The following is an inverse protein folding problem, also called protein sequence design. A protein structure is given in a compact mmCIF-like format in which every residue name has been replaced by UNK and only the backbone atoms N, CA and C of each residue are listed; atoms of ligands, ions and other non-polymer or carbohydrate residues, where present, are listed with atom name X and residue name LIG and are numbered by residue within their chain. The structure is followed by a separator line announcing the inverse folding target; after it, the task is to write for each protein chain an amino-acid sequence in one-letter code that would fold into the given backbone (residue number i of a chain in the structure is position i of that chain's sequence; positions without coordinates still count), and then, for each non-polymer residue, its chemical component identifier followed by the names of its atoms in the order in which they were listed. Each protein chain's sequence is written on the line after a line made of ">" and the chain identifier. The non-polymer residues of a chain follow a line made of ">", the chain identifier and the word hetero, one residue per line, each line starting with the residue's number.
data_IF_308588383172
#
_entry.id   IF_308588383172
#
_cell.length_a   1.000
_cell.length_b   1.000
_cell.length_c   1.000
_cell.angle_alpha   90.00
_cell.angle_beta   90.00
_cell.angle_gamma   90.00
#
_symmetry.space_group_name_H-M   'P 1'
#
loop_
_entity.id
_entity.type
_entity.pdbx_description
1 polymer ?
#
# COMPACT_ATOMS: atom_id res chain seq x y z
N UNK A 1 -16.40 16.84 13.86
CA UNK A 1 -16.16 15.67 14.75
C UNK A 1 -14.88 15.44 13.59
N UNK A 2 -13.79 14.69 14.21
CA UNK A 2 -12.38 14.28 13.71
C UNK A 2 -12.54 13.10 12.87
N UNK A 3 -11.84 12.86 11.67
CA UNK A 3 -11.35 11.61 11.22
C UNK A 3 -10.48 11.31 12.31
N UNK A 4 -10.63 9.96 12.25
CA UNK A 4 -9.51 9.25 13.00
C UNK A 4 -8.76 8.09 12.36
N UNK A 5 -9.05 7.79 10.75
CA UNK A 5 -8.77 7.24 10.57
C UNK A 5 -6.99 7.58 9.33
N UNK A 6 -6.23 6.46 9.06
CA UNK A 6 -4.96 6.60 8.24
C UNK A 6 -5.52 6.89 6.84
N UNK A 7 -5.04 7.17 6.10
CA UNK A 7 -5.69 7.21 4.11
C UNK A 7 -4.52 6.66 4.30
N UNK A 8 -4.94 5.55 3.07
CA UNK A 8 -4.39 4.52 2.45
C UNK A 8 -4.77 4.77 0.96
N UNK A 9 -3.72 4.24 -0.14
CA UNK A 9 -4.14 3.92 -1.31
C UNK A 9 -3.84 2.28 -1.62
N UNK A 10 -4.76 1.90 -3.08
CA UNK A 10 -3.98 0.24 -3.00
C UNK A 10 -3.75 0.45 -4.75
N UNK A 11 -2.58 -0.08 -4.89
CA UNK A 11 -2.01 -0.31 -6.16
C UNK A 11 -2.01 -1.76 -6.14
N UNK A 12 -2.75 -2.60 -7.33
CA UNK A 12 -2.79 -3.54 -7.76
C UNK A 12 -3.63 -4.33 -8.94
N UNK A 13 -3.36 -4.82 -9.77
CA UNK A 13 -4.07 -4.51 -10.55
C UNK A 13 -4.70 -6.32 -10.96
N UNK A 14 -4.46 -7.56 -9.96
CA UNK A 14 -5.55 -8.75 -9.76
C UNK A 14 -6.85 -8.22 -9.09
N UNK A 15 -8.03 -8.65 -9.51
CA UNK A 15 -9.19 -8.21 -9.35
C UNK A 15 -9.73 -8.72 -8.08
N UNK A 16 -8.85 -10.10 -7.95
CA UNK A 16 -9.87 -10.76 -6.64
C UNK A 16 -8.98 -9.83 -5.18
N UNK A 17 -7.60 -9.68 -5.30
CA UNK A 17 -6.76 -9.38 -4.90
C UNK A 17 -7.23 -7.70 -4.68
N UNK A 18 -7.80 -6.85 -5.25
CA UNK A 18 -8.54 -5.68 -5.29
C UNK A 18 -9.32 -6.16 -4.07
N UNK A 19 -10.66 -6.78 -4.54
CA UNK A 19 -11.43 -6.91 -3.99
C UNK A 19 -11.44 -7.23 -2.73
N UNK A 20 -10.62 -8.31 -2.43
CA UNK A 20 -10.25 -9.23 -0.76
C UNK A 20 -9.35 -7.77 -0.03
N UNK A 21 -8.80 -6.89 -0.74
CA UNK A 21 -8.07 -6.17 0.47
C UNK A 21 -8.52 -4.55 0.19
N UNK A 22 -9.87 -4.69 -0.33
CA UNK A 22 -10.89 -3.65 0.38
C UNK A 22 -11.63 -4.06 0.91
N UNK A 23 -11.81 -4.87 1.24
CA UNK A 23 -13.16 -5.80 1.88
C UNK A 23 -12.02 -5.89 3.48
N UNK A 24 -10.77 -6.35 3.41
CA UNK A 24 -9.80 -6.02 4.87
C UNK A 24 -9.94 -4.32 5.40
N UNK A 25 -9.72 -3.46 3.80
CA UNK A 25 -9.68 -2.18 4.65
C UNK A 25 -10.63 -2.20 5.29
N UNK A 26 -11.76 -2.53 4.84
CA UNK A 26 -13.14 -1.60 5.10
C UNK A 26 -13.51 -2.25 6.93
N UNK A 27 -13.20 -3.32 6.74
CA UNK A 27 -13.41 -3.80 8.28
C UNK A 27 -12.45 -3.23 9.57
N UNK A 28 -12.07 -1.98 8.84
CA UNK A 28 -11.04 -0.91 10.14
C UNK A 28 -11.40 -0.02 9.40
N UNK A 29 -11.64 0.53 11.35
CA UNK A 29 -12.61 1.96 11.76
C UNK A 29 -11.26 2.98 11.39
N UNK A 30 -9.66 2.22 11.42
CA UNK A 30 -8.74 3.45 11.66
C UNK A 30 -8.24 3.70 9.96
N UNK A 31 -8.51 2.90 9.24
CA UNK A 31 -8.24 3.38 7.71
C UNK A 31 -9.31 3.78 6.75
N UNK A 32 -8.86 4.74 5.70
CA UNK A 32 -9.37 5.08 4.67
C UNK A 32 -9.33 4.91 3.19
N UNK A 33 -9.54 4.37 2.35
CA UNK A 33 -9.30 4.39 1.58
C UNK A 33 -9.45 4.86 0.52
N UNK A 34 -8.49 6.14 -0.20
CA UNK A 34 -8.66 6.84 -0.80
C UNK A 34 -9.06 6.57 -2.39
N UNK A 35 -8.55 5.29 -2.73
CA UNK A 35 -8.45 5.42 -4.20
C UNK A 35 -7.54 3.88 -4.25
N UNK A 36 -8.01 2.85 -5.55
CA UNK A 36 -7.40 1.65 -5.84
C UNK A 36 -6.90 2.22 -7.61
N UNK A 37 -5.67 1.36 -7.92
CA UNK A 37 -4.99 2.41 -9.31
C UNK A 37 -4.58 0.97 -9.96
N UNK A 38 -4.70 1.06 -11.13
CA UNK A 38 -4.22 -0.42 -11.51
C UNK A 38 -3.28 -0.51 -12.80
N UNK A 39 -3.48 1.26 -13.14
CA UNK A 39 -1.99 1.41 -13.86
C UNK A 39 -1.47 3.18 -13.69
N UNK A 40 -0.11 2.97 -14.23
CA UNK A 40 0.73 3.89 -14.04
C UNK A 40 -0.47 5.36 -13.77
N UNK A 41 -1.10 5.84 -15.01
CA UNK A 41 -1.81 6.64 -15.03
C UNK A 41 -2.60 7.31 -14.39
N UNK A 42 -3.32 5.84 -13.54
CA UNK A 42 -3.94 6.24 -12.67
C UNK A 42 -3.50 6.13 -10.78
N UNK A 43 -2.03 5.64 -10.70
CA UNK A 43 -1.95 6.05 -9.44
C UNK A 43 -1.09 7.37 -9.36
N UNK A 44 -0.34 8.05 -10.87
CA UNK A 44 0.15 9.78 -10.66
C UNK A 44 -1.28 10.51 -10.91
N UNK A 45 -2.58 10.20 -10.88
CA UNK A 45 -3.51 10.98 -10.53
C UNK A 45 -4.11 10.66 -9.52
N UNK A 46 -3.83 9.74 -8.84
CA UNK A 46 -4.13 9.82 -6.78
C UNK A 46 -3.26 10.52 -6.57
N UNK A 47 -1.35 10.48 -6.59
CA UNK A 47 -0.71 11.45 -5.86
C UNK A 47 -0.94 12.77 -5.92
N UNK A 48 -1.68 13.10 -7.37
CA UNK A 48 -1.81 14.56 -7.77
C UNK A 48 -2.66 15.18 -6.38
N UNK A 49 -3.97 14.55 -5.98
CA UNK A 49 -5.02 14.63 -5.28
C UNK A 49 -4.64 14.64 -3.47
N UNK A 50 -3.70 13.28 -3.24
CA UNK A 50 -4.05 13.01 -1.85
C UNK A 50 -2.44 12.95 -1.68
N UNK A 51 -2.17 12.57 -0.09
CA UNK A 51 -0.68 12.40 0.21
C UNK A 51 -1.01 11.18 1.13
N UNK A 52 -1.21 9.51 0.63
CA UNK A 52 -1.58 8.86 1.45
C UNK A 52 -0.37 8.61 2.67
N UNK A 53 -0.87 7.96 3.71
CA UNK A 53 -0.19 7.86 4.57
C UNK A 53 0.14 5.77 4.51
N UNK A 54 -0.14 5.16 4.10
CA UNK A 54 0.21 3.83 3.71
C UNK A 54 -0.25 3.31 1.81
N UNK A 55 0.42 2.99 1.68
CA UNK A 55 0.29 2.46 0.02
C UNK A 55 0.63 1.18 0.36
N UNK A 56 -0.47 0.20 -0.29
CA UNK A 56 -0.23 -1.01 -0.43
C UNK A 56 0.14 -1.25 -2.07
N UNK A 57 1.08 -1.88 -2.07
CA UNK A 57 1.87 -2.04 -3.51
C UNK A 57 2.04 -3.35 -4.08
N UNK A 58 1.90 -3.75 -4.98
CA UNK A 58 2.10 -4.85 -6.05
C UNK A 58 2.95 -4.66 -6.73
N UNK A 59 4.68 -5.62 -6.18
CA UNK A 59 5.44 -5.39 -7.07
C UNK A 59 5.20 -5.78 -8.91
N UNK A 60 4.55 -6.87 -8.81
CA UNK A 60 4.29 -7.35 -10.07
C UNK A 60 2.96 -6.77 -10.73
N UNK A 61 3.53 -5.44 -11.31
CA UNK A 61 1.95 -4.94 -12.21
C UNK A 61 2.33 -5.58 -13.35
N UNK A 62 1.57 -6.09 -14.08
CA UNK A 62 2.12 -6.34 -15.03
C UNK A 62 1.81 -5.31 -16.58
N UNK A 63 1.10 -4.59 -16.36
CA UNK A 63 1.17 -3.74 -16.99
C UNK A 63 2.05 -2.44 -17.21
N UNK A 64 2.95 -2.25 -17.99
CA UNK A 64 4.20 -1.71 -17.62
C UNK A 64 5.32 -1.46 -17.57
N UNK A 65 6.34 -0.44 -18.36
CA UNK A 65 7.60 -1.19 -18.14
C UNK A 65 7.99 -0.97 -16.63
N UNK A 66 8.60 -1.69 -16.14
CA UNK A 66 9.26 -1.50 -14.74
C UNK A 66 10.17 -0.55 -14.73
N UNK A 67 11.14 -0.22 -15.99
CA UNK A 67 11.91 1.30 -16.02
C UNK A 67 10.83 2.38 -15.62
N UNK A 68 10.25 2.67 -16.17
CA UNK A 68 9.34 3.43 -16.19
C UNK A 68 8.69 3.84 -14.86
N UNK A 69 8.67 3.48 -13.73
CA UNK A 69 7.83 3.38 -12.65
C UNK A 69 9.17 4.14 -11.39
N UNK A 70 8.50 5.24 -11.45
CA UNK A 70 9.43 6.69 -10.64
C UNK A 70 8.78 6.20 -8.71
N UNK A 71 9.32 5.59 -7.91
CA UNK A 71 8.93 5.64 -6.61
C UNK A 71 9.43 7.14 -5.95
N UNK A 72 10.03 7.84 -6.68
CA UNK A 72 10.35 9.33 -6.04
C UNK A 72 9.06 10.24 -6.27
N UNK A 73 8.34 10.09 -6.85
CA UNK A 73 6.60 10.26 -6.70
C UNK A 73 5.81 10.33 -6.38
N UNK A 74 5.68 9.37 -4.74
CA UNK A 74 5.36 9.09 -3.91
C UNK A 74 5.63 9.75 -2.59
N UNK A 75 5.00 10.26 -2.14
CA UNK A 75 5.12 11.09 -0.50
C UNK A 75 6.42 10.58 0.08
N UNK A 76 7.44 10.56 0.63
CA UNK A 76 8.11 10.69 1.47
C UNK A 76 7.96 9.89 2.55
N UNK A 77 7.17 10.69 3.72
CA UNK A 77 6.56 9.98 4.53
C UNK A 77 6.10 8.45 4.61
N UNK A 78 5.24 8.41 3.13
CA UNK A 78 4.24 7.48 2.97
C UNK A 78 4.99 6.14 3.31
N UNK A 79 4.15 5.04 3.85
CA UNK A 79 4.61 3.85 4.42
C UNK A 79 4.36 2.57 3.20
N UNK A 80 5.28 2.23 2.97
CA UNK A 80 4.85 0.96 1.65
C UNK A 80 4.50 -0.55 2.58
N UNK A 81 2.93 -0.64 2.26
CA UNK A 81 2.84 -2.24 2.37
C UNK A 81 2.87 -3.25 0.84
N UNK A 82 4.28 -3.88 0.87
CA UNK A 82 4.72 -4.55 -0.52
C UNK A 82 3.80 -5.94 -0.20
N UNK A 83 3.00 -6.28 -1.39
CA UNK A 83 2.01 -7.49 -1.14
C UNK A 83 2.59 -8.07 -2.44
N UNK A 84 2.90 -9.33 -2.15
CA UNK A 84 3.64 -9.99 -3.67
C UNK A 84 3.63 -11.46 -3.10
N UNK A 85 3.45 -12.38 -4.37
CA UNK A 85 3.61 -14.42 -4.49
C UNK A 85 5.00 -14.43 -3.76
N UNK A 86 6.06 -13.63 -3.97
CA UNK A 86 7.38 -14.16 -3.34
C UNK A 86 8.10 -13.34 -2.44
N UNK A 87 8.78 -13.74 -1.71
CA UNK A 87 9.31 -12.53 -0.79
C UNK A 87 9.96 -11.29 -1.11
N UNK A 88 10.67 -10.01 -0.83
CA UNK A 88 10.98 -9.13 -1.27
C UNK A 88 12.59 -9.40 -1.95
N UNK A 89 12.82 -10.21 -1.02
CA UNK A 89 14.07 -10.55 -0.94
C UNK A 89 14.73 -11.32 -2.51
N UNK A 90 13.70 -12.07 -3.14
CA UNK A 90 13.91 -12.47 -4.24
C UNK A 90 13.44 -11.80 -5.61
N UNK A 91 12.89 -10.34 -5.63
CA UNK A 91 12.67 -9.86 -6.27
C UNK A 91 14.15 -8.37 -6.83
N UNK A 92 13.76 -8.63 -7.79
CA UNK A 92 14.92 -7.91 -8.85
C UNK A 92 14.62 -6.51 -9.50
N UNK A 93 13.79 -6.31 -8.85
CA UNK A 93 13.17 -5.03 -9.47
C UNK A 93 13.67 -3.80 -8.36
N UNK A 94 13.43 -2.43 -8.79
CA UNK A 94 13.46 -1.24 -8.25
C UNK A 94 12.55 -1.64 -6.68
N UNK A 95 12.40 -1.21 -5.63
CA UNK A 95 11.26 -0.97 -4.22
C UNK A 95 11.46 -0.05 -4.03
N UNK A 96 10.35 0.56 -3.10
CA UNK A 96 10.64 1.81 -2.81
C UNK A 96 11.58 2.41 -1.44
N UNK A 97 11.94 3.23 -1.41
CA UNK A 97 12.50 4.14 -0.40
C UNK A 97 11.84 3.74 0.82
N UNK A 98 12.34 3.80 2.05
CA UNK A 98 11.78 4.08 3.32
C UNK A 98 11.13 3.24 3.78
N UNK A 99 9.89 3.08 4.79
CA UNK A 99 9.35 2.25 5.56
C UNK A 99 8.90 1.23 4.98
N UNK A 100 9.07 0.13 4.64
CA UNK A 100 8.87 -0.85 4.08
C UNK A 100 7.75 -2.02 4.92
N UNK A 101 6.97 -2.72 5.23
CA UNK A 101 6.61 -3.87 5.42
C UNK A 101 5.91 -4.63 4.40
N UNK A 102 5.66 -5.88 4.46
CA UNK A 102 5.99 -7.34 3.47
C UNK A 102 4.41 -8.08 3.92
N UNK A 103 3.41 -7.96 2.57
CA UNK A 103 2.94 -8.97 3.03
C UNK A 103 2.43 -10.15 2.14
N UNK A 104 2.89 -11.60 2.01
CA UNK A 104 2.41 -12.56 1.08
C UNK A 104 1.32 -13.13 0.70
N UNK A 105 1.06 -12.88 -0.37
CA UNK A 105 -0.17 -13.46 -1.48
C UNK A 105 -0.03 -15.43 -1.00
N UNK A 106 -1.19 -16.02 -0.61
CA UNK A 106 -2.23 -15.05 0.12
C UNK A 106 -2.49 -14.77 1.21
N UNK A 107 -3.06 -13.54 0.84
CA UNK A 107 -3.14 -12.66 2.40
C UNK A 107 -4.25 -12.99 3.60
N UNK A 108 -3.93 -13.26 4.31
CA UNK A 108 -4.73 -13.70 5.52
C UNK A 108 -5.59 -12.64 5.93
N UNK A 109 -6.48 -12.31 6.26
CA UNK A 109 -6.85 -11.30 7.42
C UNK A 109 -6.27 -10.73 8.89
N UNK A 110 -6.20 -11.93 9.30
CA UNK A 110 -5.18 -11.78 10.51
C UNK A 110 -3.44 -11.00 10.51
N UNK A 111 -2.94 -11.70 9.14
CA UNK A 111 -1.96 -11.05 8.46
C UNK A 111 -2.03 -9.53 8.21
N UNK A 112 -3.15 -9.19 7.41
CA UNK A 112 -3.66 -7.98 7.23
C UNK A 112 -3.82 -7.15 8.51
N UNK A 113 -4.35 -7.61 9.56
CA UNK A 113 -4.45 -6.98 10.94
C UNK A 113 -3.09 -6.73 11.37
N UNK A 114 -2.48 -7.67 11.83
CA UNK A 114 -1.40 -7.93 12.25
C UNK A 114 0.15 -6.72 11.91
N UNK A 115 -0.12 -6.54 10.09
CA UNK A 115 0.80 -5.82 9.91
C UNK A 115 0.37 -4.35 9.86
N UNK A 116 -1.25 -3.80 9.99
CA UNK A 116 -1.60 -2.72 10.22
C UNK A 116 -1.46 -2.18 11.83
N UNK A 117 -1.38 -3.27 12.30
CA UNK A 117 -1.61 -2.93 13.61
C UNK A 117 0.47 -1.95 14.58
N UNK A 118 0.69 -3.32 13.88
CA UNK A 118 2.65 -2.89 13.70
C UNK A 118 2.99 -1.41 13.26
N UNK A 119 2.12 -1.06 12.12
CA UNK A 119 2.45 0.58 11.86
C UNK A 119 1.74 1.03 12.02
N UNK A 120 0.32 1.08 12.67
CA UNK A 120 0.08 2.30 13.39
C UNK A 120 0.69 2.32 14.88
N UNK A 121 1.02 1.38 15.59
CA UNK A 121 1.46 1.49 16.52
C UNK A 121 2.84 2.43 16.41
N UNK A 122 3.64 2.33 15.41
CA UNK A 122 5.07 3.40 15.28
C UNK A 122 4.72 4.49 15.17
N UNK A 123 3.45 4.69 14.37
CA UNK A 123 2.86 5.89 14.02
C UNK A 123 2.73 6.72 15.27
N UNK A 124 2.17 6.05 16.21
CA UNK A 124 1.47 6.71 17.49
C UNK A 124 2.73 7.02 18.04
N UNK A 125 3.50 6.30 18.57
CA UNK A 125 4.88 6.32 18.92
C UNK A 125 6.06 7.69 18.67
N UNK A 126 5.69 7.51 17.49
CA UNK A 126 6.48 8.42 16.87
C UNK A 126 5.94 9.78 17.11
N UNK A 127 4.56 10.26 17.34
CA UNK A 127 4.34 11.05 17.24
C UNK A 127 3.92 11.59 18.87
N UNK A 128 4.15 10.88 20.00
CA UNK A 128 4.23 11.42 21.36
C UNK A 128 5.24 12.21 21.49
#
# INVERSE_FOLDING_TARGET
>A
MMENGFSCILIEDEALAIEMLQDYISRRNDLILLGTAIERSEIQSLLRICSPTIIFLDLVIPYGDKNDFNYSKFPESSIFVIISATPISHYNGEIPNGEIHELLKPISFEDFNKCIDKILRNIKVTNV
#
